data_IF_219397725656
#
_entry.id   IF_219397725656
#
_cell.length_a   1.000
_cell.length_b   1.000
_cell.length_c   1.000
_cell.angle_alpha   90.00
_cell.angle_beta   90.00
_cell.angle_gamma   90.00
#
_symmetry.space_group_name_H-M   'P 1'
#
loop_
_entity.id
_entity.type
_entity.pdbx_description
1 polymer ?
#
# COMPACT_ATOMS: atom_id res chain seq x y z
N UNK A 1 -2.94 8.73 -24.13
CA UNK A 1 -2.80 10.18 -22.72
C UNK A 1 -4.47 9.57 -22.50
N UNK A 2 -4.41 9.39 -21.11
CA UNK A 2 -5.86 9.53 -20.04
C UNK A 2 -6.16 10.98 -20.41
N UNK A 3 -7.41 11.19 -20.83
CA UNK A 3 -8.03 12.79 -20.80
C UNK A 3 -7.80 13.33 -19.11
N UNK A 4 -7.75 14.01 -18.79
CA UNK A 4 -7.50 14.48 -17.23
C UNK A 4 -9.05 15.59 -17.50
N UNK A 5 -9.87 16.07 -18.40
CA UNK A 5 -10.94 16.88 -18.61
C UNK A 5 -12.29 16.27 -19.13
N UNK A 6 -13.05 16.27 -18.03
CA UNK A 6 -14.35 15.56 -18.33
C UNK A 6 -15.28 16.10 -19.41
N UNK A 7 -16.18 15.85 -19.81
CA UNK A 7 -17.36 16.68 -19.94
C UNK A 7 -18.63 16.53 -18.64
N UNK A 8 -19.27 17.59 -18.39
CA UNK A 8 -20.37 17.39 -18.19
C UNK A 8 -21.01 16.51 -17.85
N UNK A 9 -21.84 15.87 -18.89
CA UNK A 9 -22.26 14.62 -19.31
C UNK A 9 -21.91 12.92 -18.88
N UNK A 10 -19.85 13.11 -19.18
CA UNK A 10 -19.40 12.66 -18.55
C UNK A 10 -19.31 12.52 -16.86
N UNK A 11 -19.21 13.01 -16.11
CA UNK A 11 -19.21 13.69 -14.96
C UNK A 11 -20.48 12.78 -14.26
N UNK A 12 -21.89 13.25 -14.94
CA UNK A 12 -23.30 12.52 -14.37
C UNK A 12 -23.24 10.96 -14.65
N UNK A 13 -23.01 10.66 -16.04
CA UNK A 13 -22.75 9.28 -16.37
C UNK A 13 -21.55 8.40 -14.85
N UNK A 14 -20.87 9.18 -14.72
CA UNK A 14 -19.73 8.40 -13.85
C UNK A 14 -20.54 8.56 -12.41
N UNK A 15 -21.18 9.19 -11.97
CA UNK A 15 -22.34 9.65 -10.75
C UNK A 15 -21.37 9.45 -9.62
N UNK A 16 -20.77 10.32 -9.63
CA UNK A 16 -19.22 10.36 -8.61
C UNK A 16 -19.90 11.35 -7.02
N UNK A 17 -21.30 12.22 -7.32
CA UNK A 17 -21.46 12.98 -6.12
C UNK A 17 -21.80 12.20 -5.77
N UNK A 18 -22.88 11.11 -4.74
CA UNK A 18 -22.91 10.22 -3.80
C UNK A 18 -21.42 9.92 -3.15
N UNK A 19 -20.36 9.55 -3.53
CA UNK A 19 -19.36 8.79 -3.25
C UNK A 19 -18.46 9.90 -2.68
N UNK A 20 -18.62 11.44 -3.39
CA UNK A 20 -17.93 12.48 -2.16
C UNK A 20 -18.56 12.61 -0.88
N UNK A 21 -20.06 12.68 -1.17
CA UNK A 21 -20.82 12.99 0.13
C UNK A 21 -20.52 12.08 0.75
N UNK A 22 -20.54 10.46 0.74
CA UNK A 22 -20.35 9.80 1.83
C UNK A 22 -18.78 9.80 2.29
N UNK A 23 -17.41 9.81 1.36
CA UNK A 23 -16.21 9.98 2.01
C UNK A 23 -16.40 11.90 2.61
N UNK A 24 -17.20 12.86 2.56
CA UNK A 24 -17.02 13.90 3.56
C UNK A 24 -17.41 13.27 4.74
N UNK A 25 -18.70 12.91 4.26
CA UNK A 25 -19.07 12.34 5.88
C UNK A 25 -18.37 11.25 6.61
N UNK A 26 -17.92 10.22 6.03
CA UNK A 26 -16.97 9.53 6.86
C UNK A 26 -15.83 9.74 7.78
N UNK A 27 -15.43 10.98 6.89
CA UNK A 27 -14.11 11.82 7.09
C UNK A 27 -14.14 13.01 8.20
N UNK A 28 -15.61 12.97 8.38
CA UNK A 28 -16.11 13.94 9.39
C UNK A 28 -16.67 13.38 10.91
N UNK A 29 -17.38 12.12 10.66
CA UNK A 29 -17.58 11.68 11.58
C UNK A 29 -16.74 10.44 12.27
N UNK A 30 -15.75 10.29 11.72
CA UNK A 30 -14.82 9.34 12.39
C UNK A 30 -14.96 8.33 12.93
N UNK A 31 -15.91 7.24 12.67
CA UNK A 31 -16.58 6.26 13.11
C UNK A 31 -15.46 4.89 12.84
N UNK A 32 -16.05 4.02 13.74
CA UNK A 32 -14.68 3.01 13.52
C UNK A 32 -14.69 2.46 12.29
N UNK A 33 -13.28 2.75 11.43
CA UNK A 33 -13.28 1.26 10.25
C UNK A 33 -13.50 2.70 9.39
N UNK A 34 -13.94 3.77 9.73
CA UNK A 34 -13.91 4.44 8.88
C UNK A 34 -12.32 5.12 7.97
N UNK A 35 -11.36 4.72 7.82
CA UNK A 35 -10.44 4.86 7.22
C UNK A 35 -10.89 3.66 5.80
N UNK A 36 -11.28 2.51 6.12
CA UNK A 36 -11.46 1.46 5.71
C UNK A 36 -12.32 1.34 4.59
N UNK A 37 -13.64 2.14 4.50
CA UNK A 37 -14.86 2.84 3.97
C UNK A 37 -14.32 3.89 2.77
N UNK A 38 -13.90 5.04 3.49
CA UNK A 38 -12.79 6.04 2.60
C UNK A 38 -11.86 5.53 1.55
N UNK A 39 -11.49 4.29 2.12
CA UNK A 39 -10.54 3.76 0.56
C UNK A 39 -11.21 3.11 -0.45
N UNK A 40 -12.04 2.42 0.27
CA UNK A 40 -13.08 1.76 -0.49
C UNK A 40 -13.88 2.32 -1.06
N UNK A 41 -14.45 4.12 -1.15
CA UNK A 41 -14.76 4.57 -1.86
C UNK A 41 -14.01 5.65 -2.99
N UNK A 42 -12.93 5.90 -2.39
CA UNK A 42 -11.90 6.08 -3.23
C UNK A 42 -11.32 4.97 -4.13
N UNK A 43 -11.56 3.71 -3.92
CA UNK A 43 -11.21 2.56 -5.36
C UNK A 43 -12.36 3.03 -6.14
N UNK A 44 -13.85 3.39 -5.47
CA UNK A 44 -14.88 2.83 -6.69
C UNK A 44 -14.69 3.88 -7.26
N UNK A 45 -14.45 5.39 -6.77
CA UNK A 45 -14.37 6.51 -7.82
C UNK A 45 -13.51 6.09 -8.95
N UNK A 46 -11.92 5.91 -8.59
CA UNK A 46 -10.75 5.16 -9.55
C UNK A 46 -11.86 4.19 -10.72
N UNK A 47 -12.37 3.31 -10.39
CA UNK A 47 -12.70 2.21 -11.25
C UNK A 47 -13.78 3.01 -11.90
N UNK A 48 -14.55 4.12 -11.28
CA UNK A 48 -15.43 5.00 -12.51
C UNK A 48 -14.50 5.26 -13.11
N UNK A 49 -13.69 6.38 -12.86
CA UNK A 49 -12.83 6.93 -13.92
C UNK A 49 -12.25 5.65 -15.59
N UNK A 50 -11.91 4.92 -14.67
CA UNK A 50 -11.15 3.87 -15.52
C UNK A 50 -11.88 3.35 -16.58
N UNK A 51 -13.38 3.20 -15.83
CA UNK A 51 -14.15 2.64 -16.99
C UNK A 51 -14.91 3.53 -17.88
N UNK A 52 -15.06 4.81 -17.43
CA UNK A 52 -15.00 6.14 -18.71
C UNK A 52 -13.98 6.52 -19.34
N UNK A 53 -13.04 6.34 -18.78
CA UNK A 53 -11.19 5.97 -20.10
C UNK A 53 -11.64 4.58 -21.47
N UNK A 54 -12.20 3.66 -20.34
CA UNK A 54 -11.93 2.70 -21.29
C UNK A 54 -13.11 2.65 -22.44
N UNK A 55 -14.29 3.37 -22.00
CA UNK A 55 -15.33 3.73 -23.08
C UNK A 55 -15.59 4.70 -24.01
N UNK A 56 -14.28 5.34 -23.51
CA UNK A 56 -13.59 6.58 -24.72
C UNK A 56 -13.00 6.35 -25.28
N UNK A 57 -12.26 4.90 -25.83
CA UNK A 57 -11.69 4.21 -26.45
C UNK A 57 -9.82 4.20 -26.29
N UNK A 58 -9.65 4.44 -24.54
CA UNK A 58 -8.43 4.62 -24.09
C UNK A 58 -8.46 2.87 -23.91
N UNK A 59 -7.02 2.59 -24.34
CA UNK A 59 -6.64 1.18 -23.94
C UNK A 59 -5.80 0.58 -23.28
N UNK A 60 -6.47 0.23 -21.97
CA UNK A 60 -5.71 0.46 -21.42
C UNK A 60 -5.02 -1.21 -21.23
N UNK A 61 -4.01 -1.80 -20.45
CA UNK A 61 -3.62 -3.18 -20.68
C UNK A 61 -4.40 -3.79 -19.52
N UNK A 62 -5.39 -4.88 -20.53
CA UNK A 62 -6.30 -5.62 -19.53
C UNK A 62 -5.12 -6.35 -18.36
N UNK A 63 -5.81 -6.63 -17.05
CA UNK A 63 -4.79 -7.43 -16.18
C UNK A 63 -5.39 -8.58 -16.77
N UNK A 64 -4.12 -8.99 -17.67
CA UNK A 64 -4.46 -10.71 -18.20
C UNK A 64 -4.45 -11.52 -17.49
N UNK A 65 -5.70 -12.13 -17.27
CA UNK A 65 -5.57 -13.68 -16.60
C UNK A 65 -4.32 -14.07 -16.92
N UNK A 66 -3.32 -13.70 -16.01
CA UNK A 66 -1.80 -14.54 -16.51
C UNK A 66 -2.13 -15.73 -15.96
N UNK A 67 -2.21 -16.78 -16.72
CA UNK A 67 -1.94 -18.16 -16.53
C UNK A 67 -0.97 -18.90 -15.91
N UNK A 68 0.12 -17.83 -15.67
CA UNK A 68 1.61 -18.29 -15.01
C UNK A 68 1.85 -16.88 -14.07
N UNK A 69 2.42 -17.11 -12.86
CA UNK A 69 2.74 -16.22 -11.80
C UNK A 69 3.70 -15.04 -12.38
N UNK A 70 3.48 -14.73 -13.50
CA UNK A 70 4.11 -13.41 -14.08
C UNK A 70 3.51 -12.36 -13.69
N UNK A 71 3.83 -11.64 -12.67
CA UNK A 71 3.57 -10.35 -12.03
C UNK A 71 4.10 -9.60 -13.03
N UNK A 72 3.82 -8.46 -13.94
CA UNK A 72 4.19 -7.00 -14.25
C UNK A 72 4.71 -6.12 -12.95
N UNK A 73 6.41 -6.06 -14.02
CA UNK A 73 7.12 -5.43 -12.99
C UNK A 73 6.33 -4.06 -12.23
N UNK A 74 5.68 -3.71 -13.26
CA UNK A 74 5.12 -2.05 -11.92
C UNK A 74 3.73 -2.79 -11.38
N UNK A 75 4.01 -3.62 -11.06
CA UNK A 75 2.88 -4.30 -10.01
C UNK A 75 3.39 -4.73 -8.64
N UNK A 76 4.43 -4.95 -8.84
CA UNK A 76 5.55 -5.38 -7.76
C UNK A 76 4.92 -4.35 -6.63
N UNK A 77 5.27 -3.12 -6.27
CA UNK A 77 5.13 -2.60 -5.44
C UNK A 77 3.80 -3.08 -4.94
N UNK A 78 2.77 -3.22 -5.41
CA UNK A 78 1.37 -3.53 -4.95
C UNK A 78 1.44 -4.69 -4.48
N UNK A 79 2.31 -5.90 -4.45
CA UNK A 79 2.39 -7.32 -4.12
C UNK A 79 3.03 -7.16 -3.25
N UNK A 80 4.48 -6.25 -3.29
CA UNK A 80 4.73 -6.11 -1.64
C UNK A 80 3.82 -5.54 -0.93
N UNK A 81 3.21 -4.42 -1.02
CA UNK A 81 2.35 -4.23 -0.17
C UNK A 81 1.10 -4.62 0.06
N UNK A 82 1.00 -5.57 -0.23
CA UNK A 82 -0.42 -6.59 0.43
C UNK A 82 0.07 -8.22 0.88
N UNK A 83 1.33 -8.19 0.87
CA UNK A 83 2.15 -9.46 0.94
C UNK A 83 3.18 -9.23 2.23
N UNK A 84 3.67 -8.28 2.55
CA UNK A 84 5.16 -7.63 2.98
C UNK A 84 5.38 -8.28 4.36
N UNK A 85 4.18 -9.05 4.86
CA UNK A 85 4.20 -10.12 6.11
C UNK A 85 4.57 -11.24 5.76
N UNK A 86 4.73 -11.97 4.86
CA UNK A 86 5.54 -12.81 4.21
C UNK A 86 7.03 -13.09 3.60
N UNK A 87 7.14 -14.37 3.80
CA UNK A 87 8.62 -14.47 3.96
C UNK A 87 8.85 -13.62 2.10
N UNK A 88 9.54 -12.69 2.06
CA UNK A 88 9.85 -12.03 0.11
C UNK A 88 10.80 -11.87 0.34
N UNK A 89 12.07 -12.98 -0.91
CA UNK A 89 12.96 -12.61 -0.87
C UNK A 89 13.19 -11.49 -2.50
N UNK A 90 14.79 -11.22 -2.87
CA UNK A 90 14.45 -10.37 -4.30
C UNK A 90 14.44 -11.85 -5.12
N UNK A 91 14.83 -12.64 -4.80
CA UNK A 91 14.95 -13.70 -5.83
C UNK A 91 13.58 -14.25 -6.31
N UNK A 92 12.78 -14.60 -5.07
CA UNK A 92 11.31 -14.74 -5.47
C UNK A 92 10.79 -13.56 -5.95
N UNK A 93 10.81 -12.57 -5.65
CA UNK A 93 10.42 -11.19 -6.84
C UNK A 93 10.73 -10.97 -7.88
N UNK A 94 12.04 -11.04 -8.40
CA UNK A 94 12.60 -11.33 -9.59
C UNK A 94 11.68 -12.23 -10.07
N UNK A 95 11.95 -13.56 -9.83
CA UNK A 95 11.42 -14.58 -10.70
C UNK A 95 10.11 -14.37 -10.70
N UNK A 96 9.16 -13.79 -9.96
CA UNK A 96 7.55 -13.75 -10.68
C UNK A 96 7.53 -12.47 -11.61
N UNK A 97 8.59 -11.65 -11.73
CA UNK A 97 8.72 -10.45 -12.90
C UNK A 97 9.26 -11.31 -14.05
N UNK A 98 9.60 -12.44 -14.33
CA UNK A 98 10.15 -13.19 -14.95
C UNK A 98 12.14 -12.41 -15.28
N UNK A 99 12.67 -11.54 -14.56
CA UNK A 99 13.66 -11.31 -14.37
C UNK A 99 14.73 -12.02 -13.87
N UNK A 100 15.82 -11.39 -14.27
CA UNK A 100 17.11 -11.72 -13.57
C UNK A 100 17.25 -10.91 -12.47
N UNK A 101 17.65 -11.85 -11.00
CA UNK A 101 18.23 -10.78 -9.81
C UNK A 101 18.57 -9.18 -10.37
N UNK A 102 19.76 -9.48 -10.83
CA UNK A 102 20.36 -8.43 -11.61
C UNK A 102 20.03 -6.76 -11.86
N UNK A 103 18.71 -7.94 -13.05
CA UNK A 103 18.27 -6.70 -14.36
C UNK A 103 16.58 -6.21 -12.91
N UNK A 104 16.19 -7.46 -12.42
CA UNK A 104 15.01 -6.73 -11.34
C UNK A 104 15.28 -5.52 -9.88
N UNK A 105 16.65 -5.79 -9.83
CA UNK A 105 17.75 -4.98 -8.92
C UNK A 105 17.70 -3.25 -9.04
N UNK A 106 18.19 -4.08 -10.31
CA UNK A 106 18.54 -2.22 -11.09
C UNK A 106 17.28 -2.01 -11.68
N UNK A 107 15.96 -2.10 -12.31
CA UNK A 107 15.24 -1.53 -12.21
C UNK A 107 14.05 -1.29 -11.14
N UNK A 108 14.37 -1.77 -10.28
CA UNK A 108 13.46 -1.67 -9.07
C UNK A 108 14.51 -0.20 -8.26
N UNK A 109 15.39 -0.07 -8.12
CA UNK A 109 16.58 0.75 -7.78
C UNK A 109 15.90 2.15 -8.41
N UNK A 110 16.24 2.23 -9.80
CA UNK A 110 15.72 3.07 -11.31
C UNK A 110 14.52 4.05 -10.76
N UNK A 111 13.29 3.18 -10.41
CA UNK A 111 11.89 3.18 -10.12
C UNK A 111 11.81 3.93 -8.67
N UNK A 112 12.39 3.32 -7.86
CA UNK A 112 11.73 3.61 -6.54
C UNK A 112 13.05 4.18 -5.63
N UNK A 113 14.02 4.76 -6.13
CA UNK A 113 15.55 5.06 -5.62
C UNK A 113 15.78 4.70 -4.03
N UNK A 114 15.49 3.30 -4.46
CA UNK A 114 15.75 2.47 -3.21
C UNK A 114 15.96 0.86 -3.72
N UNK A 115 16.69 -0.02 -2.71
CA UNK A 115 16.83 -1.24 -2.85
C UNK A 115 15.74 -2.18 -2.67
N UNK A 116 14.85 -3.30 -3.23
CA UNK A 116 13.76 -3.89 -2.85
C UNK A 116 13.88 -4.34 -1.04
N UNK A 117 14.80 -4.80 -0.53
CA UNK A 117 15.23 -5.33 0.84
C UNK A 117 14.59 -3.56 1.36
N UNK A 118 15.32 -2.56 0.83
CA UNK A 118 14.40 -1.07 2.23
C UNK A 118 13.34 -0.97 1.99
N UNK A 119 13.04 -1.22 0.64
CA UNK A 119 11.25 -1.24 -0.04
C UNK A 119 10.58 -1.84 1.41
N UNK A 120 10.66 -3.51 1.13
CA UNK A 120 9.85 -4.61 1.95
C UNK A 120 9.58 -3.77 3.65
N UNK A 121 11.56 -2.95 3.67
CA UNK A 121 11.73 -2.85 5.09
C UNK A 121 10.64 -2.15 5.99
N UNK A 122 10.62 -0.95 4.86
CA UNK A 122 9.85 0.34 4.94
C UNK A 122 8.61 -0.14 5.24
N UNK A 123 8.05 -0.75 4.39
CA UNK A 123 6.62 -0.91 4.13
C UNK A 123 5.75 -2.04 5.51
N UNK A 124 6.77 -2.73 5.96
CA UNK A 124 6.64 -3.45 7.31
C UNK A 124 6.93 -2.58 8.20
N UNK A 125 7.84 -1.80 8.59
CA UNK A 125 7.90 -0.66 9.54
C UNK A 125 6.45 0.24 9.84
N UNK A 126 6.10 0.63 8.46
CA UNK A 126 4.81 1.56 8.42
C UNK A 126 3.71 0.97 8.72
N UNK A 127 4.10 -0.59 8.32
CA UNK A 127 2.89 -1.32 8.93
C UNK A 127 2.75 -1.79 10.73
N UNK A 128 3.50 -1.39 10.85
CA UNK A 128 3.95 -1.84 12.57
C UNK A 128 3.76 -0.27 13.61
N UNK A 129 3.85 0.96 12.87
CA UNK A 129 3.62 1.74 13.30
C UNK A 129 2.74 2.03 13.18
N UNK A 130 1.35 1.76 12.75
CA UNK A 130 0.29 1.99 12.64
C UNK A 130 -0.42 0.33 13.93
N UNK A 131 -0.09 -0.58 13.48
CA UNK A 131 -0.05 -1.21 14.86
C UNK A 131 -0.12 -1.01 16.10
N UNK A 132 1.11 -0.05 16.35
CA UNK A 132 1.64 0.26 17.78
C UNK A 132 0.77 1.25 18.26
N UNK A 133 0.05 2.17 17.50
CA UNK A 133 -0.33 3.23 17.46
C UNK A 133 -1.99 3.54 17.85
N UNK A 134 -2.88 2.13 17.51
CA UNK A 134 -4.12 1.49 17.07
C UNK A 134 -4.51 0.49 17.87
N UNK A 135 -3.16 0.16 18.49
CA UNK A 135 -3.68 -1.31 19.23
C UNK A 135 -2.90 -1.36 20.34
N UNK A 136 -3.12 -2.78 21.21
CA UNK A 136 -2.66 -2.79 22.81
C UNK A 136 -1.46 -3.86 22.69
N UNK A 137 -1.79 -4.58 21.43
CA UNK A 137 -0.70 -5.58 21.06
C UNK A 137 0.97 -5.64 21.55
N UNK A 138 1.39 -6.21 22.11
CA UNK A 138 2.93 -6.24 22.34
C UNK A 138 4.25 -6.08 21.77
N UNK A 139 4.89 -5.21 21.47
CA UNK A 139 5.72 -5.50 20.39
C UNK A 139 6.36 -6.70 19.71
N UNK A 140 6.14 -7.56 20.43
CA UNK A 140 6.68 -8.75 19.72
C UNK A 140 5.51 -9.41 19.15
N UNK A 141 4.31 -9.48 19.28
CA UNK A 141 3.73 -9.92 18.53
C UNK A 141 3.32 -9.05 17.54
N UNK A 142 3.71 -7.67 17.16
CA UNK A 142 3.32 -6.82 16.14
C UNK A 142 4.95 -7.11 15.50
N UNK A 143 5.86 -7.36 15.78
CA UNK A 143 7.29 -7.60 14.50
C UNK A 143 6.93 -8.89 14.43
N UNK A 144 5.92 -10.33 14.74
CA UNK A 144 5.62 -11.35 13.95
C UNK A 144 4.51 -11.33 12.71
N UNK A 145 3.63 -10.34 13.19
CA UNK A 145 2.59 -9.64 12.48
C UNK A 145 3.39 -9.38 11.06
N UNK A 146 4.25 -8.20 10.83
CA UNK A 146 4.38 -7.37 9.97
C UNK A 146 5.74 -8.41 9.28
N UNK A 147 6.26 -9.50 9.72
CA UNK A 147 7.04 -10.29 8.90
C UNK A 147 8.35 -10.47 9.25
N UNK A 148 8.47 -9.67 10.78
CA UNK A 148 9.50 -10.22 11.39
C UNK A 148 9.68 -11.75 12.35
N UNK A 149 10.19 -12.65 12.08
CA UNK A 149 10.76 -13.69 12.94
C UNK A 149 11.67 -13.54 14.30
N UNK A 150 11.92 -12.62 14.33
CA UNK A 150 13.13 -11.96 15.34
C UNK A 150 12.62 -10.29 16.02
N UNK A 151 12.13 -10.37 17.09
CA UNK A 151 12.07 -9.12 17.38
C UNK A 151 12.80 -8.41 18.10
N UNK A 152 14.22 -8.35 18.19
CA UNK A 152 15.56 -7.85 18.40
C UNK A 152 15.94 -7.21 17.14
N UNK A 153 15.81 -7.48 16.01
CA UNK A 153 16.20 -7.50 14.77
C UNK A 153 14.81 -6.36 14.43
N UNK A 154 13.76 -6.65 14.57
CA UNK A 154 12.52 -5.91 14.23
C UNK A 154 13.04 -4.31 14.82
N UNK A 155 12.95 -4.09 16.36
CA UNK A 155 13.47 -3.40 17.22
C UNK A 155 14.71 -2.44 16.67
N UNK A 156 15.68 -3.02 15.91
CA UNK A 156 16.63 -2.14 15.07
C UNK A 156 16.56 -1.74 14.47
N UNK A 157 15.72 -2.19 13.18
CA UNK A 157 15.03 -1.56 12.39
C UNK A 157 13.83 -0.44 12.29
N UNK A 158 13.01 -0.91 13.17
CA UNK A 158 12.52 0.19 13.14
C UNK A 158 13.03 1.17 13.95
N UNK A 159 14.28 1.34 15.11
CA UNK A 159 15.28 2.60 15.62
C UNK A 159 15.56 3.06 14.18
N UNK A 160 16.27 2.33 13.19
CA UNK A 160 16.70 2.54 12.17
C UNK A 160 15.80 3.48 11.46
N UNK A 161 14.46 3.45 11.38
CA UNK A 161 14.00 4.24 10.52
C UNK A 161 13.13 4.84 11.12
N UNK A 162 12.51 5.34 12.07
CA UNK A 162 11.73 5.75 12.74
C UNK A 162 12.74 7.19 13.86
N UNK A 163 13.45 6.67 14.30
CA UNK A 163 14.58 7.32 14.91
C UNK A 163 14.59 6.71 16.32
N UNK A 164 13.65 6.20 16.71
CA UNK A 164 12.95 5.93 18.45
C UNK A 164 12.74 4.44 18.33
N UNK A 165 12.48 3.75 19.53
CA UNK A 165 11.91 2.20 19.45
C UNK A 165 10.64 2.44 19.43
N UNK A 166 10.14 0.82 19.23
CA UNK A 166 8.80 0.74 19.31
C UNK A 166 7.78 1.06 20.65
N UNK A 167 8.65 0.73 21.49
CA UNK A 167 8.24 1.12 23.30
C UNK A 167 8.04 2.69 23.27
N UNK A 168 9.05 3.76 22.77
CA UNK A 168 9.24 4.89 22.98
C UNK A 168 7.88 5.48 22.29
N UNK A 169 7.91 4.85 20.93
CA UNK A 169 6.63 5.37 19.83
C UNK A 169 4.99 5.12 20.51
N UNK A 170 5.03 4.01 21.16
CA UNK A 170 3.58 3.75 21.96
C UNK A 170 3.73 5.01 22.65
N UNK A 171 4.78 5.01 23.79
CA UNK A 171 4.59 5.95 24.60
C UNK A 171 4.27 7.77 24.19
N UNK A 172 4.75 7.96 23.48
CA UNK A 172 4.54 9.13 22.96
C UNK A 172 3.07 9.32 22.39
N UNK A 173 2.80 8.57 21.69
CA UNK A 173 1.51 8.36 21.37
C UNK A 173 0.30 8.39 22.57
N UNK A 174 1.08 7.79 23.78
CA UNK A 174 -0.57 7.81 25.14
C UNK A 174 -0.16 9.13 25.70
N UNK A 175 0.51 9.38 25.55
CA UNK A 175 0.73 10.97 26.65
C UNK A 175 -0.10 12.06 25.29
N UNK A 176 -0.03 12.07 23.96
CA UNK A 176 -0.78 12.84 23.03
C UNK A 176 -2.15 12.77 23.16
N UNK A 177 -2.88 11.45 23.63
CA UNK A 177 -4.21 11.22 23.51
C UNK A 177 -4.77 11.45 24.69
N UNK A 178 -3.65 11.76 26.37
CA UNK A 178 -4.32 12.86 27.24
C UNK A 178 -4.64 14.08 27.43
#
# INVERSE_FOLDING_TARGET
RCPCIFSPEQVRKMDLFPLFSDILKEYRDKELGYSMILTADLRKIISRFVRNWQKSGTSFPSPGVHPSYEISFDLISEYIDSHYFEELTVEKLAAMCNMSHSTFSMNFYRRYNMTCKEYITATRINAAENMLLFSSHDVSFIAREVGYPDCSYFIRCYKKIKGITPKQARKIQAEKNK
#
